data_IF_210871657395
#
_entry.id   IF_210871657395
#
_cell.length_a   1.000
_cell.length_b   1.000
_cell.length_c   1.000
_cell.angle_alpha   90.00
_cell.angle_beta   90.00
_cell.angle_gamma   90.00
#
_symmetry.space_group_name_H-M   'P 1'
#
loop_
_entity.id
_entity.type
_entity.pdbx_description
1 polymer ?
#
# COMPACT_ATOMS: atom_id res chain seq x y z
N UNK A 1 -52.10 9.61 -6.32
CA UNK A 1 -50.98 9.42 -6.28
C UNK A 1 -49.90 9.46 -5.27
N UNK A 2 -49.49 8.50 -4.34
CA UNK A 2 -49.15 8.45 -2.92
C UNK A 2 -47.52 9.56 -3.37
N UNK A 3 -47.05 10.63 -2.97
CA UNK A 3 -45.64 11.35 -2.73
C UNK A 3 -44.75 10.75 -1.65
N UNK A 4 -43.94 9.79 -2.08
CA UNK A 4 -43.20 9.01 -1.21
C UNK A 4 -42.48 10.10 -0.33
N UNK A 5 -42.52 10.44 0.67
CA UNK A 5 -41.65 11.60 1.58
C UNK A 5 -40.63 10.84 1.76
N UNK A 6 -39.22 11.31 1.09
CA UNK A 6 -38.06 10.52 1.70
C UNK A 6 -37.71 11.70 3.01
N UNK A 7 -37.79 10.59 4.40
CA UNK A 7 -37.52 11.86 5.24
C UNK A 7 -36.31 11.26 5.60
N UNK A 8 -35.14 11.79 5.44
CA UNK A 8 -33.72 11.78 5.70
C UNK A 8 -33.84 12.68 6.65
N UNK A 9 -33.64 12.44 8.04
CA UNK A 9 -33.61 13.41 9.16
C UNK A 9 -32.51 14.55 8.94
N UNK A 10 -32.08 15.03 9.71
CA UNK A 10 -30.98 16.05 10.35
C UNK A 10 -29.76 15.24 10.40
N UNK A 11 -29.73 14.12 10.74
CA UNK A 11 -28.37 12.75 10.68
C UNK A 11 -27.64 12.59 9.30
N UNK A 12 -29.05 12.77 8.07
CA UNK A 12 -28.70 12.41 6.79
C UNK A 12 -27.95 13.47 6.13
N UNK A 13 -28.69 14.82 6.21
CA UNK A 13 -27.88 16.24 5.60
C UNK A 13 -26.32 16.27 6.55
N UNK A 14 -26.43 16.23 7.54
CA UNK A 14 -25.34 16.46 8.47
C UNK A 14 -24.06 15.21 8.35
N UNK A 15 -24.81 14.23 7.60
CA UNK A 15 -23.98 12.88 7.10
C UNK A 15 -23.44 12.99 5.57
N UNK A 16 -24.22 13.75 4.95
CA UNK A 16 -23.75 14.49 3.60
C UNK A 16 -22.98 15.68 3.62
N UNK A 17 -23.15 16.35 4.39
CA UNK A 17 -22.03 17.65 4.43
C UNK A 17 -20.60 17.27 5.04
N UNK A 18 -20.58 16.36 5.90
CA UNK A 18 -19.56 16.02 5.80
C UNK A 18 -18.62 14.67 4.94
N UNK A 19 -19.39 14.33 4.38
CA UNK A 19 -19.05 13.54 2.92
C UNK A 19 -18.42 14.69 1.80
N UNK A 20 -19.18 15.43 1.63
CA UNK A 20 -18.99 16.31 0.36
C UNK A 20 -17.48 17.25 1.20
N UNK A 21 -17.93 17.81 2.56
CA UNK A 21 -16.48 18.08 2.91
C UNK A 21 -15.27 17.31 2.88
N UNK A 22 -15.01 16.17 3.10
CA UNK A 22 -13.84 15.37 2.88
C UNK A 22 -13.64 14.21 1.65
N UNK A 23 -15.09 14.62 0.67
CA UNK A 23 -14.34 13.53 -0.66
C UNK A 23 -13.83 13.70 -2.13
N UNK A 24 -13.17 14.92 -1.21
CA UNK A 24 -11.67 15.55 -1.78
C UNK A 24 -10.51 14.53 -1.66
N UNK A 25 -10.69 14.40 -0.93
CA UNK A 25 -9.47 13.53 -0.08
C UNK A 25 -8.97 11.89 -0.84
N UNK A 26 -8.11 11.81 -1.08
CA UNK A 26 -7.29 10.45 -1.96
C UNK A 26 -5.99 10.15 -0.40
N UNK A 27 -6.63 8.84 -0.26
CA UNK A 27 -5.04 8.26 0.52
C UNK A 27 -4.35 7.14 -0.78
N UNK A 28 -3.32 7.47 -0.14
CA UNK A 28 -1.64 6.71 -1.44
C UNK A 28 -1.34 5.88 0.13
N UNK A 29 -1.20 4.58 -0.33
CA UNK A 29 -0.67 3.84 0.49
C UNK A 29 0.76 3.15 -0.29
N UNK A 30 2.08 2.82 -0.14
CA UNK A 30 3.17 2.45 -0.39
C UNK A 30 4.63 2.69 0.12
N UNK A 31 5.46 2.75 -0.60
CA UNK A 31 6.56 3.31 0.12
C UNK A 31 7.17 4.66 -0.24
N UNK A 32 6.65 5.38 0.92
CA UNK A 32 6.39 6.84 0.68
C UNK A 32 7.46 7.20 1.00
N UNK A 33 8.40 8.57 0.34
CA UNK A 33 9.79 9.00 0.50
C UNK A 33 10.50 9.71 1.84
N UNK A 34 11.82 9.43 2.24
CA UNK A 34 11.94 9.90 3.17
C UNK A 34 13.00 8.47 3.73
N UNK A 35 12.64 7.34 3.37
CA UNK A 35 13.25 6.16 4.36
C UNK A 35 14.54 5.48 3.31
N UNK A 36 15.54 5.29 3.90
CA UNK A 36 16.59 4.51 3.02
C UNK A 36 17.18 3.16 3.70
N UNK A 37 17.53 2.43 2.82
CA UNK A 37 18.10 1.06 3.12
C UNK A 37 19.45 1.35 3.81
N UNK A 38 20.14 0.81 4.24
CA UNK A 38 21.37 0.61 5.08
C UNK A 38 22.44 1.05 4.44
N UNK A 39 22.75 0.76 3.05
CA UNK A 39 23.82 1.64 2.07
C UNK A 39 23.33 2.96 1.44
N UNK A 40 21.79 3.53 1.94
CA UNK A 40 21.40 5.17 1.78
C UNK A 40 20.57 4.95 0.54
N UNK A 41 20.63 3.64 -0.34
CA UNK A 41 19.25 3.45 -1.01
C UNK A 41 18.05 4.20 -0.98
N UNK A 42 17.60 4.76 -1.62
CA UNK A 42 15.95 5.21 -1.53
C UNK A 42 14.90 3.74 -1.26
N UNK A 43 14.54 3.45 -0.50
CA UNK A 43 13.79 2.34 -0.58
C UNK A 43 12.34 2.35 -1.34
N UNK A 44 11.88 3.34 -1.62
CA UNK A 44 11.54 3.87 -2.82
C UNK A 44 11.49 2.85 -4.08
N UNK A 45 12.63 3.03 -4.06
CA UNK A 45 13.48 2.68 -5.66
C UNK A 45 13.78 1.41 -5.58
N UNK A 46 14.65 0.40 -4.29
CA UNK A 46 14.44 -0.50 -4.25
C UNK A 46 12.81 -1.28 -4.10
N UNK A 47 11.80 -0.22 -3.89
CA UNK A 47 10.45 -1.07 -4.20
C UNK A 47 10.36 -1.03 -5.69
N UNK A 48 10.75 -0.46 -6.19
CA UNK A 48 10.25 -0.18 -7.50
C UNK A 48 11.30 -1.16 -8.37
N UNK A 49 12.17 -1.51 -8.45
CA UNK A 49 13.02 -2.49 -8.25
C UNK A 49 12.60 -3.82 -8.42
N UNK A 50 11.55 -3.71 -7.14
CA UNK A 50 10.93 -5.54 -6.87
C UNK A 50 10.03 -5.41 -7.81
N UNK A 51 9.21 -4.43 -8.00
CA UNK A 51 7.62 -4.59 -8.40
C UNK A 51 7.70 -4.78 -9.96
N UNK A 52 8.97 -4.32 -10.72
CA UNK A 52 8.99 -4.11 -11.98
C UNK A 52 9.99 -5.24 -12.66
N UNK A 53 11.01 -5.63 -11.79
CA UNK A 53 11.77 -6.33 -12.18
C UNK A 53 13.35 -5.48 -12.19
N UNK A 54 14.92 -5.80 -12.26
CA UNK A 54 15.41 -4.76 -12.81
C UNK A 54 16.73 -5.48 -13.40
N UNK A 55 17.75 -4.80 -14.29
CA UNK A 55 19.17 -5.55 -14.40
C UNK A 55 20.24 -4.50 -14.18
N UNK A 56 20.65 -5.29 -13.64
CA UNK A 56 22.60 -4.78 -12.76
C UNK A 56 23.72 -5.15 -13.56
N UNK A 57 24.85 -4.51 -13.38
CA UNK A 57 26.37 -4.93 -13.62
C UNK A 57 26.71 -6.07 -12.47
N UNK A 58 27.22 -7.56 -12.21
CA UNK A 58 27.57 -8.16 -10.81
C UNK A 58 29.18 -7.45 -10.83
N UNK A 59 29.56 -7.68 -10.13
CA UNK A 59 30.85 -7.47 -9.66
C UNK A 59 31.82 -8.13 -10.46
N UNK A 60 31.64 -9.47 -11.01
CA UNK A 60 31.87 -10.06 -12.26
C UNK A 60 32.14 -9.43 -13.97
N UNK A 61 31.30 -7.84 -14.04
CA UNK A 61 31.44 -7.32 -14.98
C UNK A 61 29.86 -8.28 -15.99
N UNK A 62 29.20 -9.55 -15.29
CA UNK A 62 27.86 -10.11 -15.90
C UNK A 62 26.75 -9.19 -16.09
N UNK A 63 25.61 -9.08 -16.77
CA UNK A 63 24.48 -8.94 -16.72
C UNK A 63 23.92 -9.88 -15.69
N UNK A 64 23.33 -9.39 -14.56
CA UNK A 64 22.14 -9.86 -13.74
C UNK A 64 21.11 -9.56 -14.03
N UNK A 65 19.77 -10.48 -14.26
CA UNK A 65 18.31 -9.94 -14.44
C UNK A 65 17.69 -10.46 -12.70
N UNK A 66 17.01 -9.50 -12.35
CA UNK A 66 16.47 -9.71 -11.44
C UNK A 66 14.82 -9.52 -12.04
N UNK A 67 14.44 -10.84 -11.32
CA UNK A 67 12.70 -10.58 -11.85
C UNK A 67 12.27 -10.18 -10.98
N UNK A 68 10.68 -9.54 -11.99
CA UNK A 68 10.04 -8.65 -10.99
C UNK A 68 9.19 -9.18 -10.10
N UNK A 69 8.50 -8.88 -8.61
CA UNK A 69 8.25 -9.24 -7.45
C UNK A 69 7.12 -8.44 -6.99
N UNK A 70 5.84 -8.43 -8.02
CA UNK A 70 5.37 -7.01 -7.90
C UNK A 70 4.31 -7.36 -6.43
N UNK A 71 4.66 -6.88 -5.72
CA UNK A 71 4.04 -7.10 -4.31
C UNK A 71 3.00 -5.50 -4.10
N UNK A 72 3.20 -4.53 -4.25
CA UNK A 72 2.49 -3.75 -4.74
C UNK A 72 1.13 -4.03 -4.96
N UNK A 73 1.22 -3.97 -6.29
CA UNK A 73 0.18 -4.45 -7.59
C UNK A 73 -0.67 -6.19 -7.00
N UNK A 74 0.22 -6.83 -6.68
CA UNK A 74 -0.53 -8.15 -6.34
C UNK A 74 -1.49 -7.86 -4.96
N UNK A 75 -1.03 -7.28 -4.05
CA UNK A 75 -1.78 -7.00 -2.97
C UNK A 75 -2.90 -6.21 -3.07
N UNK A 76 -2.62 -4.83 -3.94
CA UNK A 76 -3.96 -4.11 -4.22
C UNK A 76 -5.37 -5.01 -5.05
N UNK A 77 -4.58 -5.98 -5.93
CA UNK A 77 -5.67 -6.98 -6.77
C UNK A 77 -6.16 -7.79 -5.62
N UNK A 78 -5.86 -8.33 -4.64
CA UNK A 78 -5.98 -9.08 -3.79
C UNK A 78 -6.78 -8.60 -2.96
N UNK A 79 -6.83 -7.31 -2.05
CA UNK A 79 -7.24 -6.62 -1.34
C UNK A 79 -7.60 -5.58 -1.33
N UNK A 80 -7.82 -4.84 -2.34
CA UNK A 80 -8.34 -3.26 -2.85
C UNK A 80 -10.06 -3.67 -2.08
N UNK A 81 -11.04 -5.05 -2.90
CA UNK A 81 -12.15 -4.68 -2.50
C UNK A 81 -12.46 -4.20 -0.81
N UNK A 82 -11.53 -5.35 -0.24
CA UNK A 82 -11.55 -5.27 1.61
C UNK A 82 -11.25 -3.84 1.86
N UNK A 83 -10.30 -3.26 1.59
CA UNK A 83 -9.97 -1.49 1.88
C UNK A 83 -11.69 -0.74 1.50
N UNK A 84 -12.38 -1.37 0.56
CA UNK A 84 -13.17 -0.34 -0.04
C UNK A 84 -14.57 -0.62 0.61
N UNK A 85 -14.63 -1.87 1.28
CA UNK A 85 -15.88 -2.35 2.49
C UNK A 85 -15.24 -1.31 3.59
N UNK A 86 -13.98 -1.38 3.80
CA UNK A 86 -13.94 -0.88 5.22
C UNK A 86 -14.16 0.62 5.56
N UNK A 87 -14.49 1.01 4.19
CA UNK A 87 -14.20 2.62 3.94
C UNK A 87 -15.86 2.64 4.24
N UNK A 88 -16.86 2.07 2.98
CA UNK A 88 -17.87 1.73 3.50
C UNK A 88 -18.71 1.65 4.48
N UNK A 89 -17.94 0.50 5.64
CA UNK A 89 -18.63 0.14 6.77
C UNK A 89 -18.24 1.28 7.82
N UNK A 90 -16.95 1.90 7.89
CA UNK A 90 -16.73 3.07 8.50
C UNK A 90 -17.31 4.51 8.65
N UNK A 91 -17.85 4.71 7.73
CA UNK A 91 -18.80 5.98 6.80
C UNK A 91 -19.96 5.54 6.88
N UNK A 92 -20.58 4.56 7.77
CA UNK A 92 -21.83 4.26 8.49
C UNK A 92 -21.71 4.15 9.70
N UNK A 93 -20.71 4.40 10.46
CA UNK A 93 -20.50 4.22 11.71
C UNK A 93 -20.10 5.60 12.17
N UNK A 94 -19.73 6.33 11.21
CA UNK A 94 -18.83 7.97 11.99
C UNK A 94 -19.29 8.97 11.31
N UNK A 95 -21.26 8.87 10.69
CA UNK A 95 -21.86 9.71 10.47
C UNK A 95 -21.42 10.47 9.16
N UNK A 96 -20.74 9.20 7.85
CA UNK A 96 -19.98 10.21 6.86
C UNK A 96 -18.90 10.73 6.52
N UNK A 97 -18.00 10.64 7.70
CA UNK A 97 -16.89 11.04 7.73
C UNK A 97 -15.78 10.48 6.98
N UNK A 98 -15.65 10.93 5.51
CA UNK A 98 -14.83 10.05 4.82
C UNK A 98 -13.49 9.61 4.89
N UNK A 99 -12.93 11.20 5.59
CA UNK A 99 -11.04 11.18 5.74
C UNK A 99 -10.91 9.95 6.54
N UNK A 100 -12.11 10.08 7.32
CA UNK A 100 -11.48 8.98 9.03
C UNK A 100 -11.67 7.61 8.20
N UNK A 101 -12.86 7.46 7.32
CA UNK A 101 -13.04 6.00 6.71
C UNK A 101 -11.14 5.63 6.15
N UNK A 102 -11.10 6.43 5.21
CA UNK A 102 -9.86 6.41 4.85
C UNK A 102 -8.61 6.45 5.63
N UNK A 103 -8.49 7.09 6.84
CA UNK A 103 -7.52 6.53 7.61
C UNK A 103 -7.47 4.80 8.08
N UNK A 104 -8.32 4.41 8.72
CA UNK A 104 -8.86 3.35 9.19
C UNK A 104 -8.59 2.16 7.40
N UNK A 105 -8.75 2.77 6.28
CA UNK A 105 -8.07 1.50 5.12
C UNK A 105 -6.50 1.86 4.85
N UNK A 106 -6.38 2.70 5.22
CA UNK A 106 -5.22 3.02 4.93
C UNK A 106 -3.88 2.07 6.00
N UNK A 107 -4.52 1.93 7.45
CA UNK A 107 -3.43 1.15 7.88
C UNK A 107 -3.79 -0.43 7.91
N UNK A 108 -5.41 -0.50 7.40
CA UNK A 108 -5.37 -2.10 6.92
C UNK A 108 -4.90 -1.98 5.58
N UNK A 109 -4.59 -1.01 4.40
CA UNK A 109 -3.66 -1.31 3.60
C UNK A 109 -2.04 -1.61 3.84
N UNK A 110 -1.47 -0.52 4.66
CA UNK A 110 -0.42 -1.01 5.30
C UNK A 110 -0.14 -2.17 6.05
N UNK A 111 -0.97 -3.06 7.05
CA UNK A 111 -0.53 -3.90 7.57
C UNK A 111 -0.61 -5.25 6.03
N UNK A 112 -1.93 -5.03 5.18
CA UNK A 112 -1.88 -6.37 4.04
C UNK A 112 -0.27 -6.33 3.43
N UNK A 113 0.15 -4.96 2.85
CA UNK A 113 1.50 -4.58 2.15
C UNK A 113 2.80 -5.25 2.62
N UNK A 114 2.80 -5.08 4.33
CA UNK A 114 3.75 -5.65 4.87
C UNK A 114 3.75 -6.95 4.96
N UNK A 115 2.70 -7.84 5.12
CA UNK A 115 2.31 -8.98 5.03
C UNK A 115 2.82 -9.42 3.90
N UNK A 116 2.41 -8.66 2.62
CA UNK A 116 2.91 -9.84 1.34
C UNK A 116 4.76 -9.61 1.62
N UNK A 117 4.80 -8.69 1.61
CA UNK A 117 6.54 -8.47 1.51
C UNK A 117 6.76 -9.42 2.82
N UNK A 118 6.54 -9.62 3.92
CA UNK A 118 7.25 -10.54 4.60
C UNK A 118 6.73 -11.87 4.56
N UNK A 119 6.23 -12.48 3.41
CA UNK A 119 5.25 -13.95 3.18
C UNK A 119 5.57 -14.51 1.97
N UNK A 120 6.53 -13.23 1.10
CA UNK A 120 6.81 -12.96 -0.28
C UNK A 120 7.86 -14.56 -0.82
N UNK A 121 7.17 -15.49 -1.70
CA UNK A 121 8.21 -16.84 -1.90
C UNK A 121 8.52 -16.75 -3.21
N UNK A 122 7.73 -16.54 -4.08
CA UNK A 122 8.20 -16.90 -5.51
C UNK A 122 7.81 -15.27 -6.66
N UNK A 123 9.13 -15.09 -7.44
CA UNK A 123 10.33 -15.89 -7.80
C UNK A 123 11.32 -15.64 -6.02
N UNK A 124 11.70 -17.06 -5.89
CA UNK A 124 12.87 -16.98 -4.85
C UNK A 124 13.75 -16.14 -5.09
N UNK A 125 14.70 -15.89 -4.06
CA UNK A 125 16.09 -15.40 -4.02
C UNK A 125 17.31 -16.43 -4.83
N UNK A 126 17.71 -16.29 -5.73
CA UNK A 126 19.40 -16.98 -6.28
C UNK A 126 19.88 -17.96 -5.05
N UNK A 127 20.16 -19.06 -4.84
CA UNK A 127 21.25 -19.63 -4.02
C UNK A 127 22.10 -18.57 -3.35
N UNK A 128 23.10 -18.00 -3.89
CA UNK A 128 23.99 -17.05 -3.97
C UNK A 128 23.66 -16.36 -3.22
N UNK A 129 22.61 -15.62 -3.11
CA UNK A 129 22.07 -14.43 -2.36
C UNK A 129 21.27 -15.16 -0.93
N UNK A 130 20.75 -16.48 -1.28
CA UNK A 130 20.40 -16.96 0.20
C UNK A 130 21.41 -17.09 1.16
N UNK A 131 22.52 -17.30 0.42
CA UNK A 131 23.86 -18.02 1.09
C UNK A 131 24.20 -16.99 1.82
N UNK A 132 24.45 -15.50 1.20
CA UNK A 132 25.01 -14.14 1.65
C UNK A 132 24.09 -13.86 2.71
N UNK A 133 23.13 -13.71 3.05
CA UNK A 133 21.57 -13.09 3.71
C UNK A 133 21.55 -14.20 4.96
N UNK A 134 21.56 -15.15 4.85
CA UNK A 134 21.44 -16.60 5.58
C UNK A 134 20.17 -16.75 5.87
N UNK A 135 19.21 -16.05 4.99
CA UNK A 135 17.68 -16.89 4.60
C UNK A 135 17.10 -16.45 3.17
N UNK A 136 16.21 -16.94 3.45
CA UNK A 136 15.36 -17.19 1.65
C UNK A 136 13.98 -15.83 1.97
N UNK A 137 14.28 -14.40 1.70
CA UNK A 137 13.11 -13.95 1.77
C UNK A 137 13.02 -12.77 0.92
N UNK A 138 12.70 -13.26 -0.46
CA UNK A 138 12.70 -12.14 -1.63
C UNK A 138 12.73 -10.88 -1.64
N UNK A 139 11.52 -10.25 -0.70
CA UNK A 139 11.41 -8.90 -0.59
C UNK A 139 11.75 -8.58 0.42
N UNK A 140 13.01 -9.09 1.54
CA UNK A 140 13.64 -8.81 2.91
C UNK A 140 15.02 -8.51 2.31
N UNK A 141 15.44 -7.11 2.03
CA UNK A 141 16.81 -7.28 2.26
C UNK A 141 18.06 -7.77 3.22
N UNK A 142 17.78 -7.55 4.50
CA UNK A 142 18.26 -8.04 5.69
C UNK A 142 16.90 -8.66 6.61
N UNK A 143 17.70 -8.86 7.72
CA UNK A 143 16.59 -9.22 8.66
C UNK A 143 15.86 -8.14 9.58
N UNK A 144 16.23 -7.05 9.11
CA UNK A 144 15.82 -5.51 9.98
C UNK A 144 14.57 -5.43 9.17
N UNK A 145 14.27 -5.68 7.75
CA UNK A 145 13.17 -5.72 6.57
C UNK A 145 13.23 -4.46 6.81
N UNK A 146 13.64 -3.02 6.19
CA UNK A 146 13.79 -1.85 6.09
C UNK A 146 12.59 -1.77 4.98
N UNK A 147 12.55 -2.00 3.81
CA UNK A 147 11.39 -1.94 2.92
C UNK A 147 10.07 -2.68 3.54
N UNK A 148 10.28 -3.41 4.15
CA UNK A 148 8.26 -3.31 4.91
C UNK A 148 8.00 -3.05 6.18
N UNK A 149 9.32 -2.23 7.01
CA UNK A 149 9.04 -1.57 8.34
C UNK A 149 8.70 0.19 7.31
N UNK A 150 9.12 0.52 6.00
CA UNK A 150 8.91 1.81 5.36
C UNK A 150 7.59 1.71 4.61
N UNK A 151 6.76 1.09 4.62
CA UNK A 151 5.58 0.96 4.12
C UNK A 151 4.19 1.69 4.80
N UNK A 152 4.32 2.75 4.24
CA UNK A 152 3.07 3.96 5.30
C UNK A 152 2.09 4.32 3.73
N UNK A 153 0.90 4.91 4.63
CA UNK A 153 -0.16 5.88 4.19
C UNK A 153 0.12 7.32 4.07
N UNK A 154 -0.61 8.11 3.50
CA UNK A 154 -0.77 9.38 3.53
C UNK A 154 -2.72 9.46 2.73
N UNK A 155 -2.85 10.83 3.60
CA UNK A 155 -4.40 11.41 2.56
C UNK A 155 -3.68 12.98 2.45
N UNK A 156 -4.47 12.81 1.15
CA UNK A 156 -4.05 14.56 0.58
C UNK A 156 -5.16 14.79 -0.39
N UNK A 157 -5.14 16.11 -0.24
CA UNK A 157 -6.15 16.56 -0.77
C UNK A 157 -6.41 16.46 -2.92
N UNK A 158 -7.58 16.06 -3.49
CA UNK A 158 -7.07 16.06 -4.98
C UNK A 158 -7.68 14.73 -5.19
N UNK A 159 -7.87 14.71 -6.42
CA UNK A 159 -8.02 13.59 -6.91
C UNK A 159 -7.01 12.39 -7.05
N UNK A 160 -7.11 11.22 -7.38
CA UNK A 160 -5.50 10.29 -7.98
C UNK A 160 -4.78 11.19 -9.06
N UNK A 161 -3.39 11.35 -8.53
CA UNK A 161 -2.79 11.52 -10.32
C UNK A 161 -2.87 10.33 -11.09
N UNK A 162 -3.08 10.38 -12.22
CA UNK A 162 -3.07 9.45 -13.32
C UNK A 162 -2.15 8.89 -13.60
#
# INVERSE_FOLDING_TARGET
MGSAKVAGGVNLDAALARYLDTATKTMRVGLLEGSTEPDGTPTALVGFWNEYGTTRKGADGRIEHVPPRPFMRTTAESKGARWAQIVGVIMKQNGGDFEAALRVAGESAVVDIQQTIGTWTNPPNAESTIAKKGFDGPLRGSAAAPMQHAVAYDIVDGAPEE
#
